data_IF_811600814968
#
_entry.id   IF_811600814968
#
_cell.length_a   1.000
_cell.length_b   1.000
_cell.length_c   1.000
_cell.angle_alpha   90.00
_cell.angle_beta   90.00
_cell.angle_gamma   90.00
#
_symmetry.space_group_name_H-M   'P 1'
#
loop_
_entity.id
_entity.type
_entity.pdbx_description
1 polymer ?
#
# COMPACT_ATOMS: atom_id res chain seq x y z
N UNK A 1 11.18 -14.49 11.06
CA UNK A 1 9.35 -15.46 11.04
C UNK A 1 9.66 -16.74 10.03
N UNK A 2 9.26 -17.81 10.71
CA UNK A 2 9.43 -18.88 9.55
C UNK A 2 8.21 -19.77 9.75
N UNK A 3 7.44 -19.40 10.42
CA UNK A 3 5.63 -19.71 10.48
C UNK A 3 5.00 -18.59 9.43
N UNK A 4 3.75 -19.63 9.03
CA UNK A 4 2.54 -18.61 8.34
C UNK A 4 1.66 -17.95 9.66
N UNK A 5 1.23 -17.05 9.24
CA UNK A 5 0.19 -16.07 10.27
C UNK A 5 0.97 -15.72 11.19
N UNK A 6 2.21 -15.35 11.42
CA UNK A 6 3.00 -14.55 12.40
C UNK A 6 2.84 -12.69 12.06
N UNK A 7 3.05 -12.48 13.79
CA UNK A 7 2.97 -11.00 13.50
C UNK A 7 4.79 -10.70 14.13
N UNK A 8 5.29 -9.86 13.60
CA UNK A 8 6.67 -9.48 13.98
C UNK A 8 7.07 -8.43 15.38
N UNK A 9 5.91 -7.91 15.55
CA UNK A 9 5.89 -6.84 16.51
C UNK A 9 4.49 -6.66 16.10
N UNK A 10 3.23 -7.16 17.98
CA UNK A 10 2.27 -6.69 18.14
C UNK A 10 1.91 -5.94 18.77
N UNK A 11 1.05 -4.76 18.90
CA UNK A 11 0.89 -3.74 19.94
C UNK A 11 -0.61 -2.96 19.49
N UNK A 12 -0.83 -2.75 20.67
CA UNK A 12 -2.73 -2.31 21.36
C UNK A 12 -2.19 -1.08 22.50
N UNK A 13 -3.65 -0.93 22.23
CA UNK A 13 -3.64 0.21 23.76
C UNK A 13 -2.39 1.15 23.81
N UNK A 14 -1.74 1.88 22.70
CA UNK A 14 -1.36 3.01 22.69
C UNK A 14 0.17 3.55 22.97
N UNK A 15 0.50 2.09 22.57
CA UNK A 15 2.24 1.36 22.78
C UNK A 15 2.93 2.26 21.31
N UNK A 16 4.25 2.49 21.75
CA UNK A 16 5.14 2.97 20.45
C UNK A 16 5.88 1.71 20.07
N UNK A 17 5.94 1.93 18.80
CA UNK A 17 6.80 0.36 18.61
C UNK A 17 8.41 1.71 17.13
N UNK A 18 9.35 0.86 18.00
CA UNK A 18 10.78 1.84 17.35
C UNK A 18 11.17 0.54 16.60
N UNK A 19 10.95 0.59 15.15
CA UNK A 19 11.85 -0.76 14.52
C UNK A 19 13.45 -0.42 13.97
N UNK A 20 14.42 -0.61 14.06
CA UNK A 20 15.38 -0.68 13.60
C UNK A 20 16.24 -1.16 12.91
N UNK A 21 15.73 -2.28 12.91
CA UNK A 21 16.26 -3.71 12.92
C UNK A 21 15.38 -4.30 11.41
N UNK A 22 16.06 -5.90 11.21
CA UNK A 22 15.29 -6.24 9.72
C UNK A 22 14.35 -7.22 10.42
N UNK A 23 12.80 -7.09 10.32
CA UNK A 23 12.33 -8.04 10.29
C UNK A 23 11.80 -8.88 8.87
N UNK A 24 12.08 -10.09 9.52
CA UNK A 24 11.99 -11.05 7.74
C UNK A 24 11.35 -12.59 8.07
N UNK A 25 10.43 -12.36 7.30
CA UNK A 25 9.17 -13.14 7.15
C UNK A 25 9.43 -14.04 5.83
N UNK A 26 10.54 -14.76 5.52
CA UNK A 26 11.35 -15.56 4.56
C UNK A 26 10.32 -16.92 4.05
N UNK A 27 9.49 -17.78 5.09
CA UNK A 27 8.99 -18.90 4.28
C UNK A 27 7.26 -18.94 5.05
N UNK A 28 6.97 -18.11 5.40
CA UNK A 28 5.60 -18.32 5.46
C UNK A 28 4.68 -17.15 5.15
N UNK A 29 3.44 -17.52 4.31
CA UNK A 29 2.23 -17.02 4.25
C UNK A 29 1.65 -16.06 5.02
N UNK A 30 0.92 -14.84 5.01
CA UNK A 30 0.10 -14.45 5.91
C UNK A 30 0.72 -13.46 7.50
N UNK A 31 1.89 -13.44 6.71
CA UNK A 31 2.81 -12.89 8.11
C UNK A 31 2.54 -11.10 8.11
N UNK A 32 2.38 -10.68 9.16
CA UNK A 32 2.67 -9.56 9.20
C UNK A 32 3.48 -8.78 9.90
N UNK A 33 4.75 -7.73 9.19
CA UNK A 33 5.96 -7.08 10.25
C UNK A 33 5.62 -6.31 11.35
N UNK A 34 4.65 -5.31 10.81
CA UNK A 34 4.49 -4.46 12.41
C UNK A 34 2.75 -4.36 12.37
N UNK A 35 2.29 -4.50 13.43
CA UNK A 35 1.36 -4.31 13.66
C UNK A 35 0.54 -3.05 15.08
N UNK A 36 0.79 -2.01 14.76
CA UNK A 36 -0.25 -1.13 16.12
C UNK A 36 -1.10 -0.71 15.75
N UNK A 37 -2.17 -0.82 17.30
CA UNK A 37 -3.13 0.21 17.45
C UNK A 37 -3.49 1.22 18.31
N UNK A 38 -3.50 2.02 18.05
CA UNK A 38 -3.67 3.65 18.64
C UNK A 38 -2.32 4.23 19.34
N UNK A 39 -1.20 3.56 18.88
CA UNK A 39 0.39 4.02 19.32
C UNK A 39 0.70 4.89 18.21
N UNK A 40 2.23 4.25 17.99
CA UNK A 40 2.93 4.98 17.03
C UNK A 40 3.78 4.04 16.12
N UNK A 41 4.48 4.30 15.23
CA UNK A 41 4.92 3.45 14.29
C UNK A 41 6.24 4.37 14.15
N UNK A 42 7.57 3.90 14.30
CA UNK A 42 8.35 4.46 13.29
C UNK A 42 9.30 3.56 12.84
N UNK A 43 9.23 3.39 11.54
CA UNK A 43 10.38 2.19 11.23
C UNK A 43 11.31 2.42 10.12
N UNK A 44 12.70 2.57 10.78
CA UNK A 44 13.37 2.28 9.70
C UNK A 44 14.75 1.03 9.24
N UNK A 45 14.08 0.14 9.84
CA UNK A 45 14.54 -1.20 9.25
C UNK A 45 13.62 -1.67 8.49
N UNK A 46 14.60 -3.15 7.45
CA UNK A 46 13.78 -3.49 6.52
C UNK A 46 12.72 -4.84 7.45
N UNK A 47 11.93 -4.41 6.04
CA UNK A 47 10.37 -5.38 6.50
C UNK A 47 10.33 -6.43 5.31
N UNK A 48 10.21 -7.69 5.75
CA UNK A 48 10.14 -8.60 4.48
C UNK A 48 9.25 -9.39 4.76
N UNK A 49 8.01 -9.60 3.87
CA UNK A 49 7.10 -10.80 4.47
C UNK A 49 6.38 -10.81 3.07
N UNK A 50 5.73 -12.43 3.70
CA UNK A 50 5.39 -13.50 2.25
C UNK A 50 4.30 -13.26 1.53
N UNK A 51 3.62 -14.18 1.22
CA UNK A 51 2.02 -13.56 0.47
C UNK A 51 1.61 -13.64 0.99
N UNK A 52 -0.08 -13.70 0.58
CA UNK A 52 -1.24 -13.14 1.37
C UNK A 52 -2.19 -14.43 1.17
N UNK A 53 -2.71 -15.70 1.63
CA UNK A 53 -3.75 -16.57 1.37
C UNK A 53 -4.77 -16.09 1.19
N UNK A 54 -5.47 -16.10 -0.25
CA UNK A 54 -6.98 -15.83 -0.05
C UNK A 54 -7.42 -16.73 -0.56
N UNK A 55 -8.36 -17.60 0.31
CA UNK A 55 -9.51 -18.70 0.53
C UNK A 55 -10.64 -18.42 -0.04
N UNK A 56 -11.15 -17.34 0.24
CA UNK A 56 -12.14 -17.07 -0.50
C UNK A 56 -12.91 -15.50 -0.90
N UNK A 57 -12.52 -14.66 -1.84
CA UNK A 57 -12.30 -13.31 -1.87
C UNK A 57 -14.05 -12.47 -1.74
N UNK A 58 -14.88 -13.38 -1.58
CA UNK A 58 -16.10 -13.18 -1.02
C UNK A 58 -16.28 -13.10 0.71
N UNK A 59 -15.61 -13.83 1.18
CA UNK A 59 -15.56 -13.90 2.89
C UNK A 59 -13.88 -13.45 2.99
N UNK A 60 -13.80 -12.66 3.59
CA UNK A 60 -12.72 -12.16 4.04
C UNK A 60 -12.06 -12.44 4.93
N UNK A 61 -12.66 -12.98 6.41
CA UNK A 61 -12.38 -13.74 7.39
C UNK A 61 -11.77 -15.07 7.18
N UNK A 62 -11.94 -15.66 6.16
CA UNK A 62 -11.43 -17.18 5.52
C UNK A 62 -9.81 -16.60 4.83
N UNK A 63 -9.55 -15.41 5.46
CA UNK A 63 -8.14 -15.20 4.02
C UNK A 63 -7.02 -14.41 5.48
N UNK A 64 -6.09 -14.91 4.97
CA UNK A 64 -4.93 -14.85 5.92
C UNK A 64 -3.87 -13.81 4.57
N UNK A 65 -3.83 -12.17 5.07
CA UNK A 65 -3.33 -11.26 5.11
C UNK A 65 -1.81 -10.72 5.30
N UNK A 66 -1.08 -10.75 4.03
CA UNK A 66 0.91 -10.27 4.28
C UNK A 66 0.64 -8.91 4.74
N UNK A 67 0.89 -8.22 5.41
CA UNK A 67 1.24 -6.87 5.50
C UNK A 67 2.65 -6.52 5.83
N UNK A 68 3.27 -5.84 5.36
CA UNK A 68 4.58 -4.82 6.31
C UNK A 68 4.72 -4.06 7.10
N UNK A 69 3.85 -3.36 7.35
CA UNK A 69 3.15 -2.36 8.32
C UNK A 69 2.26 -2.23 8.34
N UNK A 70 1.20 -2.31 9.09
CA UNK A 70 -0.40 -1.73 9.57
C UNK A 70 -0.35 -1.05 10.63
N UNK A 71 -0.64 0.23 10.62
CA UNK A 71 -1.01 1.00 11.34
C UNK A 71 -2.86 1.36 11.70
N UNK A 72 -3.57 0.81 12.63
CA UNK A 72 -4.94 1.15 13.00
C UNK A 72 -4.78 2.51 14.02
N UNK A 73 -5.34 3.40 13.94
CA UNK A 73 -5.84 4.76 14.61
C UNK A 73 -4.92 5.02 15.13
N UNK A 74 -3.87 4.75 14.66
CA UNK A 74 -2.51 5.37 15.38
C UNK A 74 -2.60 7.04 15.71
N UNK A 75 -1.44 7.62 16.09
CA UNK A 75 -1.12 9.20 16.10
C UNK A 75 -0.26 9.12 15.47
N UNK A 76 0.52 8.19 15.22
CA UNK A 76 2.07 8.61 14.00
C UNK A 76 2.53 7.76 13.34
N UNK A 77 2.91 7.38 12.27
CA UNK A 77 3.35 6.25 11.63
C UNK A 77 4.51 6.49 10.26
N UNK A 78 5.62 5.95 10.15
CA UNK A 78 6.73 6.58 9.78
C UNK A 78 7.54 5.76 9.21
N UNK A 79 7.28 5.22 7.75
CA UNK A 79 8.80 4.07 7.48
C UNK A 79 9.61 4.67 6.59
N UNK A 80 10.89 4.90 6.94
CA UNK A 80 12.00 4.86 6.33
C UNK A 80 13.23 4.25 5.48
N UNK A 81 12.92 2.93 6.50
CA UNK A 81 13.16 1.72 5.67
C UNK A 81 12.43 0.85 4.81
N UNK A 82 13.43 -0.27 3.95
CA UNK A 82 13.00 -0.81 2.75
C UNK A 82 11.70 -1.95 3.23
N UNK A 83 10.79 -2.22 2.60
CA UNK A 83 9.41 -2.91 2.37
C UNK A 83 9.56 -3.75 1.44
N UNK A 84 9.80 -5.16 1.45
CA UNK A 84 9.17 -6.20 0.63
C UNK A 84 8.38 -7.15 0.38
N UNK A 85 7.47 -7.28 0.06
CA UNK A 85 5.66 -7.73 0.07
C UNK A 85 5.82 -9.04 -0.87
N UNK A 86 5.21 -9.99 -0.70
CA UNK A 86 4.69 -11.07 -1.78
C UNK A 86 3.40 -10.48 -2.51
N UNK A 87 2.87 -11.54 -2.82
CA UNK A 87 1.94 -11.89 -3.93
C UNK A 87 0.43 -11.64 -2.96
N UNK A 88 -0.95 -10.82 -3.27
CA UNK A 88 -1.82 -10.38 -2.69
C UNK A 88 -1.51 -9.53 -1.72
N UNK A 89 -0.43 -9.17 -1.23
CA UNK A 89 0.29 -8.08 -0.10
C UNK A 89 0.40 -6.76 -0.17
N UNK A 90 0.14 -6.20 1.27
CA UNK A 90 0.34 -4.73 0.97
C UNK A 90 1.75 -4.18 1.84
N UNK A 91 2.51 -3.44 1.68
CA UNK A 91 3.67 -2.70 1.81
C UNK A 91 3.10 -2.18 2.99
N UNK A 92 2.66 -1.11 3.11
CA UNK A 92 2.18 -0.21 4.08
C UNK A 92 0.72 0.59 4.21
N UNK A 93 -0.04 -0.09 5.17
CA UNK A 93 -1.56 0.02 5.65
C UNK A 93 -1.74 0.78 6.79
N UNK A 94 -2.34 2.01 6.22
CA UNK A 94 -2.97 3.08 7.13
C UNK A 94 -4.28 2.75 6.98
N UNK A 95 -4.70 3.15 8.60
CA UNK A 95 -6.05 3.40 9.07
C UNK A 95 -6.56 4.54 9.93
N UNK A 96 -7.66 5.22 9.77
CA UNK A 96 -7.82 5.70 10.99
C UNK A 96 -6.38 6.93 11.50
N UNK A 97 -5.83 7.10 10.47
CA UNK A 97 -4.19 7.90 11.71
C UNK A 97 -5.02 9.10 11.95
N UNK A 98 -4.29 9.41 13.09
CA UNK A 98 -4.82 10.65 13.57
C UNK A 98 -3.88 11.70 13.02
N UNK A 99 -2.59 11.59 12.53
CA UNK A 99 -2.08 12.30 11.77
C UNK A 99 -1.38 11.96 10.17
N UNK A 100 -0.98 12.65 9.52
CA UNK A 100 -0.39 12.35 7.94
C UNK A 100 0.78 11.38 8.57
N UNK A 101 0.08 10.25 7.85
CA UNK A 101 1.88 8.83 7.61
C UNK A 101 2.44 8.93 6.34
N UNK A 102 4.03 8.80 6.72
CA UNK A 102 4.53 9.10 6.03
C UNK A 102 4.87 7.69 5.31
N UNK A 103 5.65 7.67 4.13
CA UNK A 103 6.70 6.98 3.40
C UNK A 103 7.36 7.52 2.97
N UNK A 104 8.79 7.17 3.56
CA UNK A 104 9.64 8.45 3.18
C UNK A 104 10.91 6.47 2.26
N UNK A 105 10.59 5.69 2.70
CA UNK A 105 11.33 4.33 2.25
C UNK A 105 11.15 4.07 0.89
N UNK A 106 11.48 2.59 0.59
CA UNK A 106 11.36 1.64 -0.65
C UNK A 106 10.37 0.68 -0.22
N UNK A 107 9.27 0.69 -1.31
CA UNK A 107 8.47 -0.39 -1.13
C UNK A 107 8.71 -1.17 -2.44
N UNK A 108 9.13 -2.54 -2.22
CA UNK A 108 8.95 -2.69 -3.60
C UNK A 108 8.38 -4.66 -3.21
N UNK A 109 8.04 -5.18 -5.07
CA UNK A 109 7.41 -6.44 -4.79
C UNK A 109 7.92 -7.03 -6.40
N UNK A 110 7.76 -8.23 -6.91
CA UNK A 110 8.03 -8.79 -7.46
C UNK A 110 6.96 -9.88 -8.15
N UNK A 111 6.27 -9.94 -7.10
CA UNK A 111 5.03 -10.39 -7.42
C UNK A 111 3.79 -9.70 -7.32
N UNK A 112 2.30 -10.55 -8.43
CA UNK A 112 1.41 -10.52 -8.57
C UNK A 112 0.34 -9.71 -7.63
N UNK A 113 -0.21 -8.95 -7.91
CA UNK A 113 -1.82 -7.94 -7.51
C UNK A 113 -0.85 -7.63 -5.55
N UNK A 114 0.30 -7.12 -5.94
CA UNK A 114 0.94 -6.65 -4.63
C UNK A 114 0.10 -5.19 -4.28
N UNK A 115 0.25 -4.34 -3.49
CA UNK A 115 0.00 -3.28 -3.06
C UNK A 115 1.08 -2.45 -2.57
N UNK A 116 1.65 -1.10 -3.13
CA UNK A 116 3.02 -0.83 -2.10
C UNK A 116 1.79 0.01 -0.94
N UNK A 117 1.43 0.84 -1.19
CA UNK A 117 0.40 1.77 -0.03
C UNK A 117 -0.86 1.34 -0.67
N UNK A 118 -1.55 1.28 1.16
CA UNK A 118 -3.04 1.10 1.13
C UNK A 118 -3.34 2.29 2.10
N UNK A 119 -4.25 2.89 1.89
CA UNK A 119 -5.07 4.23 2.77
C UNK A 119 -6.36 4.06 3.01
N UNK A 120 -6.55 3.90 4.06
CA UNK A 120 -8.21 3.87 4.19
C UNK A 120 -8.79 4.70 5.82
N UNK A 121 -9.37 5.91 5.14
CA UNK A 121 -9.73 7.10 6.20
C UNK A 121 -8.77 7.73 7.07
N UNK A 122 -7.48 7.66 5.77
CA UNK A 122 -6.27 8.63 6.34
C UNK A 122 -5.63 9.19 5.40
N UNK A 123 -4.64 10.25 6.17
CA UNK A 123 -3.79 11.08 5.04
C UNK A 123 -2.57 10.66 4.83
N UNK A 124 -1.85 9.98 4.12
CA UNK A 124 -0.88 9.78 3.27
C UNK A 124 -0.15 11.05 2.59
N UNK A 125 1.42 10.55 2.87
CA UNK A 125 2.63 11.38 2.20
C UNK A 125 3.14 10.14 1.65
N UNK A 126 3.70 10.14 0.63
CA UNK A 126 4.62 9.30 0.07
C UNK A 126 6.01 10.14 -0.29
N UNK A 127 6.85 10.10 -0.17
CA UNK A 127 7.85 10.80 -0.46
C UNK A 127 9.32 9.55 -0.87
N UNK A 128 9.16 8.92 -0.58
CA UNK A 128 9.60 7.33 -0.84
C UNK A 128 9.70 6.59 -2.45
N UNK A 129 10.46 5.56 -2.82
CA UNK A 129 9.80 5.13 -3.69
C UNK A 129 8.56 3.79 -3.99
N UNK A 130 7.97 3.49 -4.41
CA UNK A 130 7.14 2.19 -5.10
C UNK A 130 7.79 1.31 -6.21
N UNK A 131 7.80 0.58 -6.26
CA UNK A 131 8.14 -0.38 -7.41
C UNK A 131 7.53 -1.80 -6.86
N UNK A 132 6.58 -1.80 -8.28
CA UNK A 132 6.01 -3.21 -8.68
C UNK A 132 6.26 -3.51 -9.42
N UNK A 133 6.33 -5.16 -9.85
CA UNK A 133 6.76 -5.59 -11.01
C UNK A 133 5.84 -7.08 -11.65
N UNK A 134 5.12 -7.33 -10.59
CA UNK A 134 4.15 -8.23 -10.26
C UNK A 134 2.97 -7.73 -11.45
N UNK A 135 2.08 -8.44 -11.76
CA UNK A 135 0.88 -8.43 -13.07
C UNK A 135 -0.29 -7.61 -12.08
N UNK A 136 -1.51 -7.26 -12.43
CA UNK A 136 -2.50 -6.49 -11.39
C UNK A 136 -1.89 -5.69 -9.87
N UNK A 137 -0.63 -5.32 -9.96
CA UNK A 137 -0.55 -4.23 -8.93
C UNK A 137 -1.18 -3.27 -8.76
N UNK A 138 -1.05 -2.56 -7.57
CA UNK A 138 -1.68 -1.62 -6.89
C UNK A 138 -0.57 -0.34 -6.62
N UNK A 139 0.11 0.64 -7.04
CA UNK A 139 1.13 1.81 -6.12
C UNK A 139 0.83 2.01 -5.00
N UNK A 140 -0.17 2.98 -4.94
CA UNK A 140 -0.92 3.47 -4.10
C UNK A 140 -2.81 3.03 -4.16
N UNK A 141 -3.19 2.82 -3.24
CA UNK A 141 -4.72 2.46 -3.31
C UNK A 141 -5.28 3.11 -2.12
N UNK A 142 -6.36 3.96 -2.29
CA UNK A 142 -7.24 5.19 -1.53
C UNK A 142 -8.47 5.08 -1.10
N UNK A 143 -9.03 4.67 0.07
CA UNK A 143 -10.15 4.68 0.10
C UNK A 143 -10.81 4.95 1.35
N UNK A 144 -12.03 5.35 1.84
CA UNK A 144 -12.80 6.07 2.43
C UNK A 144 -12.47 7.18 3.37
N UNK A 145 -12.48 8.16 2.03
CA UNK A 145 -12.23 9.51 2.70
C UNK A 145 -10.51 9.57 2.69
N UNK A 146 -10.05 9.09 2.20
CA UNK A 146 -8.48 9.15 2.13
C UNK A 146 -7.98 10.16 1.51
N UNK A 147 -6.88 10.90 1.94
CA UNK A 147 -6.04 12.11 1.32
C UNK A 147 -4.72 11.50 1.08
N UNK A 148 -3.99 11.30 -0.07
CA UNK A 148 -2.44 10.51 -0.77
C UNK A 148 -2.47 11.64 -1.51
N UNK A 149 -0.95 12.15 -1.12
CA UNK A 149 0.11 13.04 -1.38
C UNK A 149 1.23 12.22 -1.87
N UNK A 150 1.48 12.54 -3.12
CA UNK A 150 2.61 11.84 -4.00
C UNK A 150 3.82 12.64 -3.59
N UNK A 151 4.25 12.79 -3.75
CA UNK A 151 6.27 13.34 -3.69
C UNK A 151 7.13 12.82 -4.18
N UNK A 152 6.52 11.35 -4.20
CA UNK A 152 8.01 9.95 -4.50
C UNK A 152 7.75 9.56 -5.75
N UNK A 153 8.33 8.83 -6.03
CA UNK A 153 8.42 8.00 -7.47
C UNK A 153 7.35 6.55 -7.32
N UNK A 154 6.66 5.95 -8.17
CA UNK A 154 5.24 4.73 -8.38
C UNK A 154 6.37 4.53 -9.70
N UNK A 155 6.65 3.23 -9.49
CA UNK A 155 6.94 2.23 -11.12
C UNK A 155 6.19 1.20 -10.75
N UNK A 156 5.35 0.91 -11.69
CA UNK A 156 4.55 0.03 -12.29
C UNK A 156 5.04 -0.67 -13.31
N UNK A 157 5.81 -1.91 -13.31
CA UNK A 157 6.38 -2.61 -14.33
C UNK A 157 5.11 -4.11 -15.11
N UNK A 158 4.47 -4.03 -13.93
CA UNK A 158 3.54 -5.54 -13.95
C UNK A 158 2.37 -5.19 -15.14
N UNK A 159 2.14 -6.03 -16.14
CA UNK A 159 0.64 -5.74 -17.00
C UNK A 159 -0.50 -5.64 -15.80
N UNK A 160 -1.36 -4.85 -16.62
CA UNK A 160 -2.63 -4.56 -16.05
C UNK A 160 -2.89 -3.69 -14.26
N UNK A 161 -1.39 -2.87 -14.27
CA UNK A 161 -1.62 -2.45 -13.26
C UNK A 161 -1.93 -1.12 -13.13
N UNK A 162 -1.98 -0.77 -11.54
CA UNK A 162 -2.72 1.31 -11.88
C UNK A 162 -1.69 1.64 -10.63
N UNK A 163 -1.53 2.41 -11.46
CA UNK A 163 -0.33 3.70 -10.25
C UNK A 163 -0.88 4.43 -8.71
N UNK A 164 -1.78 4.76 -9.27
CA UNK A 164 -3.05 5.09 -7.90
C UNK A 164 -4.39 5.05 -8.29
N UNK A 165 -4.75 4.50 -7.25
CA UNK A 165 -6.16 3.84 -7.36
C UNK A 165 -7.00 4.73 -6.35
N UNK A 166 -8.22 5.69 -6.43
CA UNK A 166 -8.56 6.69 -5.34
C UNK A 166 -10.54 5.79 -5.58
N UNK A 167 -10.78 5.63 -4.48
CA UNK A 167 -12.38 5.46 -4.46
C UNK A 167 -12.60 6.18 -3.13
N UNK A 168 -14.16 6.05 -3.20
CA UNK A 168 -15.19 6.34 -1.90
C UNK A 168 -14.82 7.84 -1.54
N UNK A 169 -14.34 8.96 -2.03
CA UNK A 169 -14.65 10.07 -2.05
C UNK A 169 -13.09 10.61 -1.56
N UNK A 170 -11.86 9.97 -2.17
CA UNK A 170 -10.97 10.03 -1.61
C UNK A 170 -10.06 10.99 -2.33
N UNK A 171 -8.87 11.73 -2.07
CA UNK A 171 -8.14 12.60 -2.60
C UNK A 171 -7.06 12.39 -2.76
N UNK A 172 -6.84 12.74 -4.23
CA UNK A 172 -5.07 12.19 -4.77
C UNK A 172 -4.74 13.29 -5.51
N UNK A 173 -3.50 14.18 -4.41
CA UNK A 173 -2.53 15.58 -4.71
C UNK A 173 -1.00 14.48 -5.44
N UNK A 174 -1.16 14.39 -6.88
CA UNK A 174 0.42 13.96 -6.99
C UNK A 174 1.37 15.53 -7.21
N UNK A 175 2.09 15.75 -6.23
CA UNK A 175 2.84 16.80 -6.27
C UNK A 175 3.89 17.11 -7.07
N UNK A 176 4.48 18.39 -7.31
CA UNK A 176 5.51 18.79 -8.21
C UNK A 176 6.74 17.98 -8.54
N UNK A 177 6.89 17.30 -7.70
CA UNK A 177 8.36 16.21 -7.24
C UNK A 177 7.52 14.64 -7.29
N UNK A 178 6.66 14.52 -7.60
CA UNK A 178 5.49 13.11 -7.54
C UNK A 178 6.20 12.44 -9.05
N UNK A 179 5.81 11.42 -9.46
CA UNK A 179 6.53 10.90 -10.65
C UNK A 179 5.35 9.13 -10.42
N UNK A 180 4.85 9.15 -11.41
CA UNK A 180 4.21 8.01 -11.72
C UNK A 180 5.03 7.48 -12.79
N UNK A 181 5.44 6.31 -13.05
CA UNK A 181 6.01 5.92 -14.31
C UNK A 181 4.92 4.31 -14.57
N UNK A 182 4.62 4.37 -15.67
CA UNK A 182 3.53 2.96 -15.95
C UNK A 182 4.48 2.38 -17.43
N UNK A 183 4.99 1.19 -17.03
CA UNK A 183 5.75 0.27 -17.85
C UNK A 183 5.08 -0.91 -18.83
N UNK A 184 3.98 -1.18 -17.39
CA UNK A 184 3.57 -2.29 -17.97
C UNK A 184 2.14 -2.25 -19.07
N UNK A 185 2.08 -3.35 -19.39
CA UNK A 185 0.72 -3.34 -20.66
C UNK A 185 -0.51 -3.37 -20.02
N UNK A 186 -1.23 -2.80 -20.65
CA UNK A 186 -3.02 -2.51 -20.41
C UNK A 186 -2.95 -1.40 -18.83
N UNK A 187 -2.13 -1.05 -18.49
CA UNK A 187 -1.56 -0.94 -16.80
C UNK A 187 -2.41 1.13 -16.77
N UNK A 188 -3.21 1.39 -15.75
CA UNK A 188 -3.19 3.24 -15.37
C UNK A 188 -2.71 3.50 -14.82
N UNK A 189 -2.21 4.85 -15.24
CA UNK A 189 -1.43 5.84 -14.28
C UNK A 189 -2.39 6.09 -13.11
N UNK A 190 -3.55 6.72 -13.63
CA UNK A 190 -4.47 7.02 -11.98
C UNK A 190 -5.77 6.95 -12.56
N UNK A 191 -6.54 5.93 -11.61
CA UNK A 191 -7.84 5.63 -11.55
C UNK A 191 -8.30 6.35 -10.43
N UNK A 192 -9.64 6.52 -10.62
CA UNK A 192 -10.69 7.20 -9.98
C UNK A 192 -12.08 6.65 -9.75
N UNK A 193 -12.41 6.59 -8.65
CA UNK A 193 -13.94 6.01 -8.91
C UNK A 193 -14.71 6.84 -7.44
N UNK A 194 -16.02 6.38 -7.39
CA UNK A 194 -16.41 6.91 -5.93
C UNK A 194 -17.11 8.44 -5.76
N UNK A 195 -16.88 9.44 -6.43
CA UNK A 195 -16.72 11.28 -6.62
C UNK A 195 -15.43 11.31 -5.77
N UNK A 196 -14.09 10.82 -6.26
CA UNK A 196 -12.66 11.01 -5.76
C UNK A 196 -12.20 11.98 -6.38
N UNK A 197 -11.33 12.71 -6.13
CA UNK A 197 -10.99 13.59 -7.04
C UNK A 197 -9.04 13.45 -7.11
N UNK A 198 -8.93 14.49 -8.36
CA UNK A 198 -7.51 14.19 -8.47
C UNK A 198 -7.27 15.86 -8.86
N UNK A 199 -5.45 15.94 -7.95
CA UNK A 199 -4.71 17.21 -7.91
C UNK A 199 -3.56 16.68 -8.99
N UNK A 200 -2.93 17.33 -9.91
CA UNK A 200 -2.07 16.37 -10.72
C UNK A 200 -0.88 17.91 -10.88
N UNK A 201 0.18 17.76 -10.14
CA UNK A 201 1.49 19.13 -10.13
C UNK A 201 2.58 18.52 -10.64
N UNK A 202 2.43 16.61 -10.74
CA UNK A 202 3.70 16.05 -10.83
C UNK A 202 3.59 15.02 -12.52
N UNK A 203 4.31 14.53 -12.59
CA UNK A 203 4.54 13.62 -13.44
C UNK A 203 3.78 12.31 -13.73
N UNK A 204 3.09 11.93 -14.92
CA UNK A 204 2.61 10.56 -15.23
C UNK A 204 3.02 10.36 -16.32
N UNK A 205 4.50 9.70 -16.79
CA UNK A 205 4.76 8.78 -17.70
C UNK A 205 4.37 7.43 -17.79
N UNK A 206 3.69 7.35 -19.43
CA UNK A 206 3.50 5.99 -19.48
C UNK A 206 4.08 5.76 -20.96
N UNK A 207 4.41 4.37 -21.08
CA UNK A 207 5.24 3.69 -22.25
C UNK A 207 4.40 3.68 -23.17
N UNK A 208 5.56 3.38 -24.70
CA UNK A 208 4.67 3.29 -25.59
C UNK A 208 3.95 1.79 -25.53
N UNK A 209 3.08 1.41 -26.19
CA UNK A 209 2.60 -0.01 -26.27
C UNK A 209 1.46 -0.11 -24.52
N UNK A 210 1.56 0.61 -23.54
CA UNK A 210 0.44 0.90 -22.80
C UNK A 210 -1.00 1.42 -22.76
N UNK A 211 -2.11 1.21 -22.82
CA UNK A 211 -2.86 1.68 -22.86
C UNK A 211 -3.36 2.18 -21.47
N UNK A 212 -2.53 3.84 -21.51
CA UNK A 212 -2.75 4.48 -19.99
C UNK A 212 -3.59 5.55 -20.44
N UNK A 213 -4.36 5.82 -19.65
CA UNK A 213 -4.96 6.68 -18.83
C UNK A 213 -5.79 7.54 -17.80
N UNK A 214 -5.76 8.73 -17.39
CA UNK A 214 -6.17 8.86 -16.32
C UNK A 214 -7.89 8.61 -16.86
N UNK A 215 -8.36 7.03 -15.88
CA UNK A 215 -9.73 7.12 -16.02
C UNK A 215 -10.48 7.17 -14.57
N UNK A 216 -11.87 7.95 -14.79
CA UNK A 216 -12.32 7.93 -14.08
C UNK A 216 -13.93 6.73 -14.63
N UNK A 217 -13.95 5.82 -13.57
CA UNK A 217 -14.63 4.71 -13.68
C UNK A 217 -15.61 5.06 -12.60
N UNK A 218 -17.18 4.94 -12.65
CA UNK A 218 -17.51 4.57 -12.22
C UNK A 218 -17.79 3.13 -11.81
N UNK A 219 -17.45 2.46 -10.49
CA UNK A 219 -17.44 0.87 -10.53
C UNK A 219 -16.38 0.76 -9.62
N UNK A 220 -16.56 -0.20 -8.12
CA UNK A 220 -15.71 -0.13 -7.06
C UNK A 220 -14.85 -1.79 -8.17
N UNK A 221 -13.34 -1.52 -8.33
CA UNK A 221 -12.89 -2.70 -8.24
C UNK A 221 -13.21 -3.96 -6.95
N UNK A 222 -12.95 -5.14 -7.06
CA UNK A 222 -13.15 -5.70 -6.51
C UNK A 222 -11.99 -6.38 -5.59
N UNK A 223 -11.61 -5.01 -4.46
CA UNK A 223 -10.42 -4.94 -3.60
C UNK A 223 -11.51 -5.02 -2.56
N UNK A 224 -11.22 -6.23 -1.17
CA UNK A 224 -11.70 -5.66 -0.25
C UNK A 224 -10.91 -6.06 0.93
N UNK A 225 -10.11 -4.89 1.61
CA UNK A 225 -9.24 -4.62 2.22
C UNK A 225 -9.21 -5.63 3.48
N UNK A 226 -7.98 -6.10 4.02
CA UNK A 226 -7.82 -7.43 4.92
C UNK A 226 -8.67 -6.55 6.19
N UNK A 227 -9.40 -7.29 6.83
CA UNK A 227 -10.03 -7.17 8.00
C UNK A 227 -9.09 -7.80 8.69
N UNK A 228 -8.39 -7.60 9.78
CA UNK A 228 -7.23 -7.54 10.40
C UNK A 228 -8.33 -8.33 11.86
N UNK A 229 -8.45 -9.39 12.29
CA UNK A 229 -10.02 -10.19 13.44
C UNK A 229 -8.98 -9.75 14.71
N UNK A 230 -10.61 -9.39 15.18
CA UNK A 230 -10.61 -9.61 17.19
C UNK A 230 -9.89 -10.74 17.58
#
# INVERSE_FOLDING_TARGET
MTGSNSVGFYMTNGGDIINKASIIGNTGDSNIGIYNKDGSIDNSGDIKVGNSVIVDPQNPFLNGYAVGLYGEDVQSMKNTGNIEVGADAVGFYARGTQTEALNAGNITSSSDKAIGIYSEGSSIRNTGNITLSGDNSIGIAAARNSIVKNAGIITMNGNDSIGIYANANSTIVNESTGKVFINGNNSTGIQLSGSSTLENYGLIEISSGTIGSVQVVEGTPAFTPPSIIN
#
